data_IF_376352607927
#
_entry.id   IF_376352607927
#
_cell.length_a   1.000
_cell.length_b   1.000
_cell.length_c   1.000
_cell.angle_alpha   90.00
_cell.angle_beta   90.00
_cell.angle_gamma   90.00
#
_symmetry.space_group_name_H-M   'P 1'
#
loop_
_entity.id
_entity.type
_entity.pdbx_description
1 polymer ?
#
# COMPACT_ATOMS: atom_id res chain seq x y z
N UNK A 1 -14.98 -1.22 5.52
CA UNK A 1 -15.08 -1.27 4.26
C UNK A 1 -13.59 -0.76 3.58
N UNK A 2 -12.87 -1.65 2.52
CA UNK A 2 -11.83 -1.51 1.80
C UNK A 2 -11.13 -2.56 0.26
N UNK A 3 -11.15 -1.43 -0.09
CA UNK A 3 -10.56 -1.91 -1.55
C UNK A 3 -9.62 -2.71 -2.04
N UNK A 4 -9.13 -3.93 -1.59
CA UNK A 4 -7.56 -4.36 -1.13
C UNK A 4 -7.09 -6.01 -2.38
N UNK A 5 -6.74 -5.47 -3.36
CA UNK A 5 -5.78 -5.93 -4.47
C UNK A 5 -5.71 -7.65 -3.76
N UNK A 6 -5.56 -8.62 -5.03
CA UNK A 6 -5.98 -10.21 -4.16
C UNK A 6 -4.18 -10.70 -3.92
N UNK A 7 -3.61 -9.35 -4.55
CA UNK A 7 -1.88 -9.61 -3.89
C UNK A 7 -1.38 -7.94 -2.99
N UNK A 8 -2.37 -8.01 -2.19
CA UNK A 8 -2.37 -6.94 -1.49
C UNK A 8 -2.21 -7.52 0.37
N UNK A 9 -1.65 -7.19 1.01
CA UNK A 9 -1.08 -7.80 1.98
C UNK A 9 -0.97 -6.63 3.56
N UNK A 10 -1.89 -6.36 4.57
CA UNK A 10 -1.90 -5.86 5.66
C UNK A 10 -0.28 -6.34 6.33
N UNK A 11 0.45 -5.70 7.05
CA UNK A 11 1.38 -6.17 7.84
C UNK A 11 1.76 -5.19 9.28
N UNK A 12 1.62 -5.95 9.84
CA UNK A 12 1.84 -4.90 12.02
C UNK A 12 3.45 -5.23 11.48
N UNK A 13 4.39 -3.97 12.05
CA UNK A 13 5.52 -3.83 12.34
C UNK A 13 6.11 -4.09 13.39
N UNK A 14 4.88 -3.39 14.67
CA UNK A 14 4.83 -3.84 16.02
C UNK A 14 4.72 -4.64 16.50
N UNK A 15 5.64 -5.40 17.77
CA UNK A 15 5.37 -6.36 18.45
C UNK A 15 3.99 -6.23 19.31
N UNK A 16 3.14 -6.76 19.24
CA UNK A 16 1.47 -6.81 19.89
C UNK A 16 0.79 -6.30 19.23
N UNK A 17 1.10 -5.61 18.16
CA UNK A 17 -0.21 -4.88 17.50
C UNK A 17 -0.28 -5.78 16.05
N UNK A 18 -1.46 -5.48 16.29
CA UNK A 18 -2.91 -6.08 14.80
C UNK A 18 -3.45 -5.24 14.13
N UNK A 19 -3.84 -5.63 13.00
CA UNK A 19 -4.57 -4.67 12.37
C UNK A 19 -5.88 -4.18 13.12
N UNK A 20 -6.26 -5.26 13.71
CA UNK A 20 -7.63 -5.17 14.70
C UNK A 20 -6.88 -4.06 15.72
N UNK A 21 -6.55 -4.52 16.31
CA UNK A 21 -5.84 -3.43 17.62
C UNK A 21 -5.24 -1.99 17.25
N UNK A 22 -5.17 -1.62 15.93
CA UNK A 22 -4.76 -0.24 15.17
C UNK A 22 -6.48 0.22 15.50
N UNK A 23 -7.17 -0.74 15.03
CA UNK A 23 -8.46 -0.38 14.47
C UNK A 23 -9.57 -0.02 15.63
N UNK A 24 -9.54 -0.71 16.40
CA UNK A 24 -10.18 -0.44 18.04
C UNK A 24 -9.63 1.01 18.32
N UNK A 25 -8.30 1.06 18.61
CA UNK A 25 -7.78 2.47 19.05
C UNK A 25 -8.16 3.94 18.31
N UNK A 26 -8.97 3.69 17.07
CA UNK A 26 -8.95 4.73 16.16
C UNK A 26 -10.94 4.67 16.36
N UNK A 27 -11.44 3.59 16.70
CA UNK A 27 -13.13 3.65 16.43
C UNK A 27 -13.69 4.40 17.27
N UNK A 28 -13.47 4.78 18.78
CA UNK A 28 -13.94 5.39 19.67
C UNK A 28 -14.14 7.10 19.03
N UNK A 29 -12.77 7.45 18.08
CA UNK A 29 -12.41 8.80 17.77
C UNK A 29 -13.66 9.32 16.62
N UNK A 30 -14.86 9.88 17.28
CA UNK A 30 -15.86 9.90 16.14
C UNK A 30 -15.42 11.11 14.91
N UNK A 31 -14.15 11.71 14.94
CA UNK A 31 -13.84 12.66 13.91
C UNK A 31 -13.37 12.11 12.76
N UNK A 32 -12.61 10.56 13.35
CA UNK A 32 -11.98 9.71 12.12
C UNK A 32 -12.79 8.63 11.40
N UNK A 33 -13.07 8.63 9.91
CA UNK A 33 -13.73 7.79 9.63
C UNK A 33 -13.26 6.60 8.62
N UNK A 34 -12.13 7.14 8.58
CA UNK A 34 -11.28 5.76 7.89
C UNK A 34 -9.47 5.85 8.24
N UNK A 35 -9.17 4.76 7.95
CA UNK A 35 -7.31 4.59 8.35
C UNK A 35 -7.18 4.37 6.92
N UNK A 36 -5.65 5.24 6.39
CA UNK A 36 -5.32 5.21 5.20
C UNK A 36 -3.82 4.56 5.34
N UNK A 37 -3.50 3.52 4.42
CA UNK A 37 -2.26 2.59 4.81
C UNK A 37 -1.82 2.60 4.26
N UNK A 38 -0.46 2.83 4.17
CA UNK A 38 0.74 3.58 2.77
C UNK A 38 1.25 2.20 2.28
N UNK A 39 1.45 1.74 1.16
CA UNK A 39 1.91 0.84 0.30
C UNK A 39 3.32 0.46 0.43
N UNK A 40 3.62 -0.55 0.62
CA UNK A 40 5.02 -1.15 0.63
C UNK A 40 5.49 -1.78 -0.68
N UNK A 41 5.66 -0.93 -1.47
CA UNK A 41 5.53 -1.90 -2.78
C UNK A 41 7.50 -2.79 -3.28
N UNK A 42 6.65 -3.95 -3.49
CA UNK A 42 7.68 -4.62 -4.31
C UNK A 42 7.81 -4.99 -5.68
N UNK A 43 9.29 -4.75 -5.95
CA UNK A 43 9.63 -5.06 -7.47
C UNK A 43 10.08 -6.29 -7.51
N UNK A 44 10.23 -6.96 -9.26
CA UNK A 44 9.76 -8.12 -9.39
C UNK A 44 11.39 -8.78 -8.26
N UNK A 45 11.70 -8.30 -7.70
CA UNK A 45 13.48 -8.71 -7.19
C UNK A 45 14.26 -9.39 -7.95
N UNK A 46 13.99 -9.22 -9.54
CA UNK A 46 14.92 -9.61 -10.65
C UNK A 46 13.89 -11.25 -10.71
N UNK A 47 13.11 -11.68 -10.37
CA UNK A 47 12.63 -12.83 -10.50
C UNK A 47 11.92 -12.75 -12.29
N UNK A 48 12.74 -13.59 -12.96
CA UNK A 48 12.05 -13.68 -14.23
C UNK A 48 11.22 -14.64 -14.81
N UNK A 49 10.85 -15.79 -14.22
CA UNK A 49 9.97 -16.59 -14.21
C UNK A 49 8.78 -16.67 -13.24
N UNK A 50 7.24 -17.13 -13.38
CA UNK A 50 6.80 -17.25 -11.90
C UNK A 50 7.04 -18.50 -11.45
N UNK A 51 7.25 -18.32 -9.81
CA UNK A 51 7.77 -18.69 -8.25
C UNK A 51 6.08 -19.32 -8.01
N UNK A 52 6.34 -20.48 -7.90
CA UNK A 52 5.47 -21.19 -6.84
C UNK A 52 4.51 -20.07 -5.63
N UNK A 53 5.93 -20.03 -4.91
CA UNK A 53 5.41 -19.05 -3.80
C UNK A 53 6.06 -17.48 -3.51
N UNK A 54 5.06 -16.79 -4.49
CA UNK A 54 5.78 -15.41 -5.07
C UNK A 54 5.55 -14.46 -3.89
N UNK A 55 4.82 -14.50 -2.07
CA UNK A 55 5.65 -13.97 -1.14
C UNK A 55 7.32 -13.93 -0.46
N UNK A 56 7.32 -15.80 -0.79
CA UNK A 56 8.42 -16.09 -0.10
C UNK A 56 9.87 -15.60 -0.86
N UNK A 57 9.39 -15.06 -2.16
CA UNK A 57 10.47 -14.69 -2.98
C UNK A 57 10.86 -13.28 -3.13
N UNK A 58 9.79 -12.31 -2.82
CA UNK A 58 10.19 -10.95 -1.82
C UNK A 58 11.44 -10.75 -0.98
N UNK A 59 12.47 -10.81 -1.01
CA UNK A 59 13.42 -10.70 0.15
C UNK A 59 13.57 -8.92 -0.17
N UNK A 60 13.25 -8.18 -0.74
CA UNK A 60 13.03 -6.84 -0.88
C UNK A 60 12.26 -5.75 -1.03
N UNK A 61 12.47 -4.60 -1.20
CA UNK A 61 10.83 -3.68 -1.68
C UNK A 61 11.95 -2.46 -1.90
N UNK A 62 11.25 -1.52 -2.61
CA UNK A 62 11.68 0.16 -2.78
C UNK A 62 11.03 0.80 -1.62
N UNK A 63 12.70 1.21 -1.49
CA UNK A 63 13.12 2.16 -0.41
C UNK A 63 12.28 3.20 -0.52
N UNK A 64 11.31 4.09 0.42
CA UNK A 64 10.67 5.14 0.37
C UNK A 64 11.78 6.44 1.01
N UNK A 65 11.49 7.49 -0.01
CA UNK A 65 12.08 8.93 0.19
C UNK A 65 11.34 9.51 2.03
N UNK A 66 12.76 9.86 2.53
CA UNK A 66 12.23 10.74 4.14
C UNK A 66 11.57 11.67 3.99
N UNK A 67 10.80 12.21 4.44
CA UNK A 67 10.35 14.36 4.65
C UNK A 67 9.15 14.21 4.00
N UNK A 68 8.74 15.29 3.46
CA UNK A 68 7.99 16.29 3.06
C UNK A 68 8.26 16.37 1.47
N UNK A 69 9.02 16.04 1.15
CA UNK A 69 9.86 16.88 -0.11
C UNK A 69 9.99 15.52 -0.71
N UNK A 70 9.10 14.81 -1.21
CA UNK A 70 9.17 12.91 -1.89
C UNK A 70 9.10 13.93 -3.39
N UNK A 71 10.38 13.40 -4.40
CA UNK A 71 10.32 13.29 -5.49
C UNK A 71 9.49 13.00 -6.36
N UNK A 72 9.65 13.13 -7.47
CA UNK A 72 8.67 12.71 -9.09
C UNK A 72 8.54 11.52 -8.90
N UNK A 73 9.61 10.69 -8.62
CA UNK A 73 10.03 9.05 -9.02
C UNK A 73 9.31 8.13 -7.52
N UNK A 74 9.00 8.99 -6.91
CA UNK A 74 8.13 7.91 -6.19
C UNK A 74 6.97 8.15 -5.82
N UNK A 75 6.03 8.31 -7.15
CA UNK A 75 4.51 8.82 -6.95
C UNK A 75 3.90 7.51 -6.43
N UNK A 76 4.12 5.89 -7.04
CA UNK A 76 3.51 4.87 -6.42
C UNK A 76 3.37 4.37 -5.08
N UNK A 77 4.81 4.74 -4.54
CA UNK A 77 5.21 4.76 -2.61
C UNK A 77 4.48 5.77 -2.08
N UNK A 78 3.81 6.78 -2.10
CA UNK A 78 3.17 7.88 -1.61
C UNK A 78 1.42 7.05 -1.52
N UNK A 79 1.23 6.24 -2.11
CA UNK A 79 -0.43 5.79 -2.28
C UNK A 79 -0.70 4.68 -1.31
N UNK A 80 -1.85 4.83 -0.89
CA UNK A 80 -2.80 4.15 0.60
C UNK A 80 -3.61 3.51 -0.41
N UNK A 81 -4.16 2.42 0.78
CA UNK A 81 -5.40 1.89 0.92
C UNK A 81 -6.16 2.36 2.27
N UNK A 82 -7.43 2.49 1.97
CA UNK A 82 -8.33 3.12 3.08
C UNK A 82 -9.28 1.96 3.61
N UNK A 83 -9.28 1.78 4.95
CA UNK A 83 -10.01 1.06 5.80
C UNK A 83 -11.09 1.86 6.39
N UNK A 84 -12.68 2.07 5.57
CA UNK A 84 -13.30 2.71 6.14
C UNK A 84 -14.65 2.17 7.27
N UNK A 85 -14.37 3.09 8.36
CA UNK A 85 -15.69 2.58 9.03
C UNK A 85 -17.06 2.96 8.22
N UNK A 86 -17.96 2.01 8.23
CA UNK A 86 -19.02 1.85 7.29
C UNK A 86 -20.00 2.51 7.80
N UNK A 87 -20.26 2.73 8.90
CA UNK A 87 -21.77 4.18 9.45
C UNK A 87 -20.73 5.24 8.77
N UNK A 88 -19.83 6.02 8.33
CA UNK A 88 -19.12 6.46 8.15
C UNK A 88 -18.33 7.18 6.62
N UNK A 89 -19.06 5.84 5.97
CA UNK A 89 -18.44 5.97 4.47
C UNK A 89 -19.88 6.57 3.90
N UNK A 90 -19.66 7.45 2.41
CA UNK A 90 -20.47 7.92 1.51
C UNK A 90 -19.81 7.20 0.11
N UNK A 91 -19.48 7.47 -0.26
CA UNK A 91 -19.16 6.83 -1.29
C UNK A 91 -17.72 6.60 -2.00
N UNK A 92 -17.60 5.71 -2.74
CA UNK A 92 -15.98 5.26 -3.78
C UNK A 92 -15.71 6.58 -4.32
N UNK A 93 -14.78 7.15 -3.96
CA UNK A 93 -13.78 8.47 -4.83
C UNK A 93 -12.88 7.82 -5.77
N UNK A 94 -11.84 6.57 -5.41
CA UNK A 94 -10.94 5.43 -6.35
C UNK A 94 -10.77 4.25 -5.27
N UNK A 95 -10.21 3.42 -5.79
CA UNK A 95 -9.71 2.23 -5.19
C UNK A 95 -8.68 2.49 -3.66
N UNK A 96 -8.39 3.80 -3.79
CA UNK A 96 -7.52 4.10 -2.45
C UNK A 96 -7.90 4.89 -1.60
N UNK A 97 -9.34 5.86 -1.91
CA UNK A 97 -10.01 6.55 -1.21
C UNK A 97 -11.78 6.62 -1.01
N UNK A 98 -12.29 7.49 -0.16
CA UNK A 98 -13.59 7.27 -0.06
C UNK A 98 -13.85 8.56 0.54
N UNK A 99 -15.34 9.14 -0.18
CA UNK A 99 -15.51 10.17 0.35
C UNK A 99 -16.64 9.75 1.85
N UNK A 100 -16.60 10.88 2.76
CA UNK A 100 -16.93 10.34 4.37
C UNK A 100 -17.87 11.47 4.63
N UNK A 101 -18.90 10.89 5.88
CA UNK A 101 -19.82 11.66 6.05
C UNK A 101 -19.54 12.70 7.37
N UNK A 102 -20.30 13.70 7.39
CA UNK A 102 -20.39 14.46 8.77
C UNK A 102 -18.90 15.10 8.68
N UNK A 103 -18.11 15.39 7.72
CA UNK A 103 -16.93 15.74 7.83
C UNK A 103 -15.61 14.90 8.32
N UNK A 104 -15.74 13.67 8.63
CA UNK A 104 -14.90 12.62 9.31
C UNK A 104 -13.66 12.61 8.50
N UNK A 105 -12.40 12.18 8.96
CA UNK A 105 -11.12 12.14 8.80
C UNK A 105 -10.65 11.02 8.16
N UNK A 106 -10.11 10.67 6.98
CA UNK A 106 -9.05 9.59 6.90
C UNK A 106 -7.55 10.18 7.48
N UNK A 107 -7.27 9.31 8.37
CA UNK A 107 -6.01 9.63 9.22
C UNK A 107 -5.23 8.20 8.39
N UNK A 108 -3.67 8.89 9.13
CA UNK A 108 -2.46 7.55 8.72
C UNK A 108 -2.20 6.82 9.93
N UNK A 109 -1.35 6.17 9.98
CA UNK A 109 -1.33 5.31 11.13
C UNK A 109 -0.80 6.34 12.88
N UNK A 110 -0.59 7.17 12.56
CA UNK A 110 -0.72 8.26 13.49
C UNK A 110 -1.25 9.42 14.06
N UNK A 111 -2.74 8.82 13.14
CA UNK A 111 -4.13 10.09 13.21
C UNK A 111 -3.70 11.51 12.75
N UNK A 112 -2.33 11.44 12.03
CA UNK A 112 -2.18 12.47 11.12
C UNK A 112 -3.36 12.64 9.92
N UNK A 113 -4.06 13.67 9.61
CA UNK A 113 -5.25 13.69 8.47
C UNK A 113 -4.54 13.80 7.40
N UNK A 114 -5.07 12.51 6.23
CA UNK A 114 -4.92 12.57 5.22
C UNK A 114 -5.83 13.41 4.47
N UNK A 115 -5.09 14.77 3.68
CA UNK A 115 -6.52 15.56 3.32
C UNK A 115 -6.94 14.81 2.20
N UNK A 116 -8.45 14.78 1.81
CA UNK A 116 -8.97 14.59 0.83
C UNK A 116 -8.25 14.57 -0.49
N UNK A 117 -8.59 13.51 -1.52
CA UNK A 117 -8.22 13.34 -2.41
C UNK A 117 -7.74 11.84 -3.09
N UNK A 118 -6.87 11.88 -3.96
CA UNK A 118 -6.54 10.92 -4.91
C UNK A 118 -5.59 9.78 -4.12
N UNK A 119 -5.20 9.74 -2.59
CA UNK A 119 -4.78 8.30 -1.93
C UNK A 119 -3.71 8.41 -1.81
N UNK A 120 -3.04 9.63 -1.40
CA UNK A 120 -1.52 10.01 -1.47
C UNK A 120 -1.69 10.34 0.11
N UNK A 121 -0.75 9.99 1.03
CA UNK A 121 -0.06 10.06 1.86
C UNK A 121 1.31 10.60 2.12
N UNK A 122 1.66 11.95 2.72
CA UNK A 122 3.15 12.36 2.78
C UNK A 122 3.25 12.88 4.07
N UNK A 123 4.58 12.79 5.19
CA UNK A 123 5.45 11.31 5.35
C UNK A 123 4.62 10.49 4.86
N UNK A 124 5.63 9.48 4.31
CA UNK A 124 5.45 8.21 4.01
C UNK A 124 5.58 7.33 5.34
N UNK A 125 4.67 6.68 5.82
CA UNK A 125 4.92 6.43 7.38
C UNK A 125 4.36 4.67 7.05
N UNK A 126 5.71 4.22 7.81
CA UNK A 126 4.91 2.65 7.56
C UNK A 126 5.12 1.70 8.99
N UNK A 127 5.20 2.45 9.67
CA UNK A 127 6.58 2.02 11.33
C UNK A 127 5.55 1.46 12.24
N UNK A 128 4.07 1.58 12.19
CA UNK A 128 3.33 0.89 12.77
C UNK A 128 2.52 -0.28 11.52
N UNK A 129 2.18 -0.29 10.45
CA UNK A 129 1.49 -1.21 10.11
C UNK A 129 1.82 -0.45 8.07
N UNK A 130 1.72 -1.26 7.35
CA UNK A 130 2.37 -1.36 6.02
C UNK A 130 1.21 -2.25 5.05
N UNK A 131 1.17 -1.90 3.81
CA UNK A 131 0.13 -2.79 2.68
C UNK A 131 1.15 -3.02 1.93
N UNK A 132 1.61 -4.47 1.90
CA UNK A 132 2.68 -4.98 0.81
C UNK A 132 1.95 -5.15 -0.28
N UNK A 133 2.42 -3.95 -1.62
CA UNK A 133 1.72 -4.82 -2.70
C UNK A 133 2.76 -5.22 -3.66
N UNK A 134 2.37 -6.09 -4.40
CA UNK A 134 3.77 -7.02 -5.43
C UNK A 134 3.28 -6.85 -6.64
N UNK A 135 3.75 -5.33 -7.28
CA UNK A 135 3.12 -5.12 -8.37
C UNK A 135 3.90 -5.53 -9.85
N UNK A 136 5.09 -5.66 -9.71
CA UNK A 136 5.73 -6.23 -10.74
C UNK A 136 5.67 -8.57 -10.66
N UNK A 137 5.70 -8.91 -9.38
CA UNK A 137 6.05 -10.26 -9.48
C UNK A 137 7.22 -10.75 -10.46
N UNK A 138 6.87 -10.98 -11.48
CA UNK A 138 8.08 -11.53 -12.18
C UNK A 138 7.69 -11.18 -13.84
N UNK A 139 8.95 -10.99 -14.54
CA UNK A 139 9.27 -10.76 -15.98
C UNK A 139 7.73 -11.10 -16.65
N UNK A 140 7.94 -12.70 -16.69
CA UNK A 140 6.50 -13.79 -17.42
C UNK A 140 5.66 -13.22 -17.07
N UNK A 141 5.27 -12.81 -15.53
CA UNK A 141 3.65 -12.61 -15.05
C UNK A 141 3.23 -11.07 -15.83
N UNK A 142 4.32 -10.21 -15.70
CA UNK A 142 4.21 -8.64 -16.60
C UNK A 142 3.87 -8.48 -17.86
N UNK A 143 4.88 -9.37 -18.66
CA UNK A 143 4.35 -9.66 -20.07
C UNK A 143 3.22 -10.44 -20.08
N UNK A 144 2.84 -11.57 -19.96
CA UNK A 144 1.36 -11.61 -19.32
C UNK A 144 0.12 -10.67 -18.27
N UNK A 145 0.36 -9.89 -18.15
CA UNK A 145 -0.51 -8.98 -17.43
C UNK A 145 -1.04 -7.81 -18.76
N UNK A 146 0.46 -7.42 -19.55
CA UNK A 146 0.36 -6.64 -20.66
C UNK A 146 -0.47 -6.87 -21.99
N UNK A 147 -0.82 -7.79 -22.01
CA UNK A 147 -1.69 -8.29 -23.24
C UNK A 147 -3.13 -7.77 -22.69
N UNK A 148 -3.38 -7.86 -21.30
CA UNK A 148 -4.61 -7.36 -21.25
C UNK A 148 -4.71 -5.71 -20.90
N UNK A 149 -3.80 -5.57 -20.33
CA UNK A 149 -3.22 -4.24 -19.70
C UNK A 149 -3.02 -3.19 -20.17
N UNK A 150 -4.04 -1.98 -20.50
CA UNK A 150 -4.08 -0.71 -21.31
C UNK A 150 -3.60 0.46 -20.78
N UNK A 151 -3.88 0.57 -19.52
CA UNK A 151 -3.15 1.91 -18.80
C UNK A 151 -1.93 1.74 -18.18
N UNK A 152 -1.14 0.58 -18.43
CA UNK A 152 0.47 0.74 -18.38
C UNK A 152 1.08 -0.27 -19.11
N UNK A 153 2.55 -0.14 -19.97
CA UNK A 153 3.33 -0.78 -20.50
C UNK A 153 4.85 -0.56 -19.87
N UNK A 154 5.85 -1.38 -20.63
CA UNK A 154 6.99 -1.47 -20.09
C UNK A 154 7.26 -0.23 -19.36
N UNK A 155 7.20 0.89 -19.83
CA UNK A 155 7.29 2.96 -18.70
C UNK A 155 7.61 2.09 -17.30
N UNK A 156 6.40 1.61 -17.01
CA UNK A 156 5.70 1.02 -15.87
C UNK A 156 6.85 0.30 -15.10
N UNK A 157 7.38 -1.06 -15.90
CA UNK A 157 8.46 -1.90 -15.30
C UNK A 157 9.74 -1.29 -14.94
N UNK A 158 9.98 -0.62 -15.89
CA UNK A 158 11.27 0.48 -15.85
C UNK A 158 11.00 1.50 -14.61
N UNK A 159 10.34 2.11 -14.31
CA UNK A 159 9.93 2.81 -13.46
C UNK A 159 9.92 2.08 -11.91
N UNK A 160 9.24 1.39 -11.92
CA UNK A 160 9.59 0.34 -10.74
C UNK A 160 10.69 -0.33 -10.23
N UNK A 161 11.61 -1.12 -11.01
CA UNK A 161 12.91 -1.30 -11.13
C UNK A 161 13.90 -0.60 -11.04
N UNK A 162 13.76 0.25 -11.69
CA UNK A 162 14.74 1.65 -11.17
C UNK A 162 14.42 2.44 -9.97
N UNK A 163 13.57 2.24 -8.71
CA UNK A 163 13.66 2.53 -7.55
C UNK A 163 14.63 1.75 -6.83
N UNK A 164 15.44 2.75 -6.02
CA UNK A 164 16.42 2.15 -5.30
C UNK A 164 15.34 0.83 -4.21
N UNK A 165 16.13 0.07 -4.26
CA UNK A 165 15.82 -1.18 -2.95
C UNK A 165 16.47 -1.31 -1.77
N UNK A 166 15.51 -2.16 -0.79
CA UNK A 166 15.77 -1.86 0.47
C UNK A 166 15.58 -3.49 0.62
N UNK A 167 16.75 -4.03 1.99
CA UNK A 167 15.67 -5.66 2.54
C UNK A 167 14.18 -5.24 3.20
N UNK A 168 13.95 -6.49 2.78
CA UNK A 168 12.46 -6.24 3.40
C UNK A 168 12.00 -7.77 3.47
N UNK A 169 11.70 -8.26 4.75
CA UNK A 169 11.52 -10.08 5.00
C UNK A 169 10.23 -10.09 5.45
N UNK A 170 9.40 -9.04 5.81
CA UNK A 170 7.99 -9.25 6.45
C UNK A 170 7.61 -10.24 6.04
N UNK A 171 7.22 -10.45 5.01
CA UNK A 171 6.05 -11.36 4.25
C UNK A 171 6.71 -12.67 3.93
N UNK A 172 8.16 -12.25 4.17
CA UNK A 172 8.85 -13.85 3.80
C UNK A 172 8.49 -15.23 5.07
N UNK A 173 8.10 -14.91 6.23
CA UNK A 173 7.54 -15.55 7.45
C UNK A 173 6.15 -16.35 7.21
N UNK A 174 5.25 -16.25 6.20
CA UNK A 174 4.10 -16.51 6.15
C UNK A 174 4.15 -17.44 5.13
N UNK A 175 3.38 -18.45 5.45
CA UNK A 175 3.03 -20.03 4.85
C UNK A 175 1.57 -19.29 4.21
N UNK A 176 1.40 -19.02 2.94
CA UNK A 176 0.03 -19.16 2.45
C UNK A 176 -0.46 -20.48 2.01
#
# INVERSE_FOLDING_TARGET
MAFVDADEFFETLREGETLLTILQELYPITTIGALGVNWRLHSSSGIIHKVSLVRKSFTSCCADPVGLDIPSGWKDSRLIKSIVKTDMFDAPISPHMFRLKNNTKTVGEHQDVINDGIGVRVPITKDRIALHHYTLKSREQFEAKLKTWQDKDWSYWDHIEGLPQTECREMTKYNP
#
